data_IF_793372870631
#
_entry.id   IF_793372870631
#
_cell.length_a   1.000
_cell.length_b   1.000
_cell.length_c   1.000
_cell.angle_alpha   90.00
_cell.angle_beta   90.00
_cell.angle_gamma   90.00
#
_symmetry.space_group_name_H-M   'P 1'
#
loop_
_entity.id
_entity.type
_entity.pdbx_description
1 polymer ?
#
# COMPACT_ATOMS: atom_id res chain seq x y z
N UNK A 1 4.02 16.01 -34.25
CA UNK A 1 3.51 16.66 -33.18
C UNK A 1 3.47 16.40 -31.89
N UNK A 2 3.02 14.97 -31.08
CA UNK A 2 1.99 14.82 -30.02
C UNK A 2 2.68 15.39 -28.76
N UNK A 3 1.78 16.11 -28.29
CA UNK A 3 2.26 16.77 -26.92
C UNK A 3 2.22 16.16 -25.25
N UNK A 4 3.37 15.65 -25.31
CA UNK A 4 3.67 14.81 -23.98
C UNK A 4 2.54 15.43 -23.00
N UNK A 5 1.48 15.19 -22.80
CA UNK A 5 0.74 15.53 -20.88
C UNK A 5 1.68 14.69 -19.97
N UNK A 6 2.70 16.13 -19.26
CA UNK A 6 3.62 15.84 -18.18
C UNK A 6 2.54 15.36 -16.93
N UNK A 7 2.31 14.32 -16.85
CA UNK A 7 1.05 13.85 -15.45
C UNK A 7 1.78 13.99 -14.32
N UNK A 8 1.75 15.26 -14.08
CA UNK A 8 2.42 15.87 -12.57
C UNK A 8 1.93 14.95 -10.77
N UNK A 9 3.26 14.68 -10.31
CA UNK A 9 3.21 13.88 -8.95
C UNK A 9 1.90 14.69 -8.34
N UNK A 10 1.72 16.37 -8.21
CA UNK A 10 0.37 17.22 -7.73
C UNK A 10 -1.04 16.49 -8.50
N UNK A 11 -0.97 15.86 -9.78
CA UNK A 11 -2.35 14.97 -10.23
C UNK A 11 -2.75 13.54 -8.99
N UNK A 12 -1.46 12.96 -8.77
CA UNK A 12 -1.65 11.50 -8.31
C UNK A 12 -2.28 11.95 -6.58
N UNK A 13 -1.56 13.21 -5.91
CA UNK A 13 -2.08 13.53 -4.94
C UNK A 13 -3.05 14.53 -4.74
N UNK A 14 -3.19 15.17 -5.99
CA UNK A 14 -5.27 15.31 -5.80
C UNK A 14 -5.82 14.46 -5.62
N UNK A 15 -6.01 13.14 -6.45
CA UNK A 15 -6.74 11.89 -6.44
C UNK A 15 -6.71 11.19 -5.16
N UNK A 16 -5.83 11.25 -4.29
CA UNK A 16 -5.76 10.65 -2.77
C UNK A 16 -6.18 11.83 -1.79
N UNK A 17 -6.43 13.06 -2.34
CA UNK A 17 -7.12 13.58 -1.48
C UNK A 17 -8.86 13.91 -1.71
N UNK A 18 -8.79 13.77 -3.08
CA UNK A 18 -10.64 14.10 -3.58
C UNK A 18 -11.41 12.82 -3.19
N UNK A 19 -10.98 11.67 -2.48
CA UNK A 19 -11.79 10.44 -1.88
C UNK A 19 -12.46 11.03 -0.43
N UNK A 20 -13.20 12.28 -0.38
CA UNK A 20 -13.64 12.96 0.56
C UNK A 20 -15.32 12.32 0.42
N UNK A 21 -15.32 11.31 0.49
CA UNK A 21 -16.70 10.29 0.67
C UNK A 21 -17.45 10.94 1.58
N UNK A 22 -18.79 11.20 1.39
CA UNK A 22 -19.48 12.41 2.36
C UNK A 22 -19.73 11.11 2.98
N UNK A 23 -19.69 10.46 4.10
CA UNK A 23 -19.79 9.09 5.08
C UNK A 23 -20.88 10.71 5.81
N UNK A 24 -22.40 9.97 6.17
CA UNK A 24 -23.30 10.57 6.73
C UNK A 24 -22.42 10.19 8.39
N UNK A 25 -22.83 11.14 9.10
CA UNK A 25 -22.39 11.42 10.81
C UNK A 25 -23.22 10.93 11.93
N UNK A 26 -23.55 9.44 11.83
CA UNK A 26 -24.30 9.57 12.85
C UNK A 26 -23.92 8.09 13.56
N UNK A 27 -23.59 8.27 14.64
CA UNK A 27 -23.25 7.26 15.23
C UNK A 27 -21.55 6.80 15.59
N UNK A 28 -21.44 6.90 16.92
CA UNK A 28 -19.58 6.04 17.16
C UNK A 28 -18.46 6.85 16.86
N UNK A 29 -17.80 7.18 17.46
CA UNK A 29 -16.65 8.02 17.87
C UNK A 29 -15.70 6.74 17.37
N UNK A 30 -15.72 5.68 17.41
CA UNK A 30 -14.94 4.32 17.41
C UNK A 30 -15.12 3.93 15.88
N UNK A 31 -16.11 3.84 15.46
CA UNK A 31 -16.55 3.86 13.89
C UNK A 31 -15.70 3.95 12.86
N UNK A 32 -15.22 5.37 12.86
CA UNK A 32 -14.36 5.91 12.67
C UNK A 32 -13.17 5.58 12.03
N UNK A 33 -12.33 5.24 13.48
CA UNK A 33 -11.19 4.83 12.91
C UNK A 33 -11.07 3.85 12.05
N UNK A 34 -12.08 2.61 12.30
CA UNK A 34 -12.13 1.62 11.82
C UNK A 34 -12.20 1.50 10.54
N UNK A 35 -13.41 2.50 10.22
CA UNK A 35 -13.91 2.99 8.74
C UNK A 35 -12.90 3.49 7.45
N UNK A 36 -11.80 4.05 8.01
CA UNK A 36 -10.82 4.95 7.71
C UNK A 36 -9.72 3.66 6.76
N UNK A 37 -9.34 3.19 7.86
CA UNK A 37 -8.69 1.36 7.45
C UNK A 37 -9.20 0.64 6.52
N UNK A 38 -10.76 0.91 6.80
CA UNK A 38 -11.14 -0.10 5.39
C UNK A 38 -11.21 0.56 4.20
N UNK A 39 -11.26 2.42 4.37
CA UNK A 39 -10.60 2.94 2.94
C UNK A 39 -9.65 2.74 2.35
N UNK A 40 -8.76 2.53 3.24
CA UNK A 40 -7.21 2.51 3.26
C UNK A 40 -6.86 1.16 2.19
N UNK A 41 -7.73 0.37 2.84
CA UNK A 41 -7.24 -0.98 2.66
C UNK A 41 -7.63 -1.21 1.00
N UNK A 42 -8.87 -0.66 0.35
CA UNK A 42 -9.31 -0.51 -0.40
C UNK A 42 -8.55 0.28 -1.50
N UNK A 43 -8.28 1.44 -1.00
CA UNK A 43 -7.32 2.33 -1.78
C UNK A 43 -5.74 2.22 -2.04
N UNK A 44 -4.80 1.62 -1.38
CA UNK A 44 -3.68 1.63 -1.19
C UNK A 44 -3.68 -0.05 -2.77
N UNK A 45 -4.10 -0.94 -2.73
CA UNK A 45 -4.55 -1.57 -3.94
C UNK A 45 -5.10 -1.14 -5.45
N UNK A 46 -5.35 -0.66 -5.47
CA UNK A 46 -5.92 0.80 -6.14
C UNK A 46 -5.17 2.02 -6.49
N UNK A 47 -4.57 2.15 -5.46
CA UNK A 47 -3.42 3.39 -6.05
C UNK A 47 -1.87 2.61 -6.47
N UNK A 48 -1.75 1.45 -6.03
CA UNK A 48 -0.55 0.48 -6.83
C UNK A 48 -0.75 0.50 -8.32
N UNK A 49 -2.69 0.04 -8.46
CA UNK A 49 -2.44 -0.83 -9.75
C UNK A 49 -2.55 0.72 -11.16
N UNK A 50 -3.43 2.02 -9.99
CA UNK A 50 -3.61 2.77 -10.82
C UNK A 50 -2.21 3.69 -11.41
N UNK A 51 -1.29 3.66 -10.63
CA UNK A 51 0.53 3.97 -10.80
C UNK A 51 1.14 3.38 -11.81
N UNK A 52 0.89 2.06 -11.97
CA UNK A 52 1.50 1.25 -13.20
C UNK A 52 0.65 1.51 -14.77
N UNK A 53 -0.32 1.60 -14.57
CA UNK A 53 -0.99 2.27 -15.71
C UNK A 53 -1.08 4.01 -16.14
N UNK A 54 -0.50 4.75 -15.20
CA UNK A 54 -0.59 6.07 -15.43
C UNK A 54 0.77 6.18 -15.67
N UNK A 55 1.98 5.31 -15.17
CA UNK A 55 3.22 5.66 -15.25
C UNK A 55 3.78 4.63 -16.87
N UNK A 56 2.59 3.93 -17.51
CA UNK A 56 2.74 2.71 -18.82
C UNK A 56 3.86 1.70 -18.00
N UNK A 57 3.64 1.49 -16.98
CA UNK A 57 4.28 -0.16 -16.20
C UNK A 57 3.54 -0.95 -16.80
N UNK A 58 4.43 -1.73 -17.93
CA UNK A 58 3.78 -3.01 -17.92
C UNK A 58 4.14 -4.28 -16.96
N UNK A 59 5.81 -3.90 -16.82
CA UNK A 59 6.55 -5.22 -16.04
C UNK A 59 6.19 -5.01 -14.55
N UNK A 60 6.14 -3.86 -13.69
CA UNK A 60 5.72 -3.36 -12.94
C UNK A 60 3.69 -3.99 -12.59
N UNK A 61 3.29 -4.04 -13.90
CA UNK A 61 1.86 -4.42 -13.76
C UNK A 61 1.73 -6.16 -13.20
N UNK A 62 2.55 -6.91 -13.98
CA UNK A 62 2.78 -7.94 -14.16
C UNK A 62 3.58 -8.60 -12.73
N UNK A 63 4.46 -7.59 -12.37
CA UNK A 63 5.16 -7.91 -10.54
C UNK A 63 4.14 -7.58 -9.65
N UNK A 64 3.22 -6.50 -9.90
CA UNK A 64 2.32 -6.08 -8.58
C UNK A 64 1.22 -7.51 -8.79
N UNK A 65 0.77 -8.03 -9.66
CA UNK A 65 -0.51 -8.96 -9.66
C UNK A 65 0.43 -10.16 -9.46
N UNK A 66 1.82 -10.61 -9.36
CA UNK A 66 2.69 -11.49 -9.06
C UNK A 66 2.67 -11.76 -7.56
N UNK A 67 2.90 -10.38 -7.24
CA UNK A 67 3.51 -10.23 -5.75
C UNK A 67 2.09 -10.59 -4.68
N UNK A 68 0.94 -10.07 -5.04
CA UNK A 68 -0.23 -10.19 -4.68
C UNK A 68 -1.00 -11.68 -4.44
N UNK A 69 -0.42 -12.08 -5.72
CA UNK A 69 -0.77 -13.82 -6.00
C UNK A 69 -0.16 -14.83 -4.62
N UNK A 70 1.10 -14.53 -4.82
CA UNK A 70 1.83 -15.39 -3.72
C UNK A 70 1.64 -15.10 -2.45
N UNK A 71 1.50 -13.14 -2.01
CA UNK A 71 0.70 -13.09 -0.77
C UNK A 71 -0.34 -13.53 -0.43
N UNK A 72 -1.31 -13.25 -0.50
CA UNK A 72 -2.72 -13.86 -0.52
C UNK A 72 -2.96 -15.14 -0.89
N UNK A 73 -1.97 -15.86 -1.75
CA UNK A 73 -1.72 -17.45 -1.21
C UNK A 73 -1.19 -18.11 -0.25
N UNK A 74 -0.14 -17.43 -0.36
CA UNK A 74 0.67 -18.05 1.18
C UNK A 74 -0.35 -17.71 2.54
N UNK A 75 -0.96 -16.53 2.55
CA UNK A 75 -1.56 -16.02 3.60
C UNK A 75 -2.94 -17.19 4.03
N UNK A 76 -3.48 -17.64 2.87
CA UNK A 76 -4.27 -18.86 2.92
C UNK A 76 -4.16 -19.91 3.34
N UNK A 77 -3.03 -20.41 2.87
CA UNK A 77 -2.53 -21.23 3.16
C UNK A 77 -2.01 -21.23 4.83
N UNK A 78 -1.32 -20.16 5.08
CA UNK A 78 -0.84 -20.28 6.74
C UNK A 78 -1.90 -20.32 7.79
N UNK A 79 -2.90 -19.44 6.66
CA UNK A 79 -4.58 -19.27 7.94
C UNK A 79 -4.64 -20.53 8.14
N UNK A 80 -5.30 -21.30 7.42
CA UNK A 80 -5.90 -22.38 7.42
C UNK A 80 -4.76 -23.90 8.11
N UNK A 81 -3.48 -23.62 8.50
CA UNK A 81 -2.52 -24.62 8.80
C UNK A 81 -2.10 -23.68 10.40
N UNK A 82 -2.76 -22.68 10.75
CA UNK A 82 -2.29 -21.95 12.43
C UNK A 82 -3.30 -21.77 13.27
N UNK A 83 -4.24 -21.94 12.55
CA UNK A 83 -5.81 -22.03 13.24
C UNK A 83 -5.65 -21.26 14.61
N UNK A 84 -5.49 -20.06 14.11
CA UNK A 84 -5.50 -19.28 15.39
C UNK A 84 -6.69 -18.12 15.60
N UNK A 85 -7.01 -18.51 16.80
CA UNK A 85 -8.34 -17.67 17.62
C UNK A 85 -8.30 -15.85 17.72
N UNK A 86 -8.89 -15.09 17.08
CA UNK A 86 -9.29 -13.96 17.07
C UNK A 86 -9.37 -13.44 18.49
N UNK A 87 -9.13 -12.00 18.67
CA UNK A 87 -9.05 -11.40 20.19
C UNK A 87 -10.73 -11.21 20.56
N UNK A 88 -11.60 -10.99 19.29
CA UNK A 88 -13.13 -10.69 19.67
C UNK A 88 -13.55 -11.99 19.70
N UNK A 89 -12.77 -13.73 19.41
CA UNK A 89 -13.53 -14.75 19.88
C UNK A 89 -14.59 -15.00 18.14
N UNK A 90 -14.50 -14.79 17.57
CA UNK A 90 -15.58 -14.78 16.11
C UNK A 90 -15.10 -16.10 15.49
N UNK A 91 -13.86 -16.32 15.21
CA UNK A 91 -13.57 -17.54 14.41
C UNK A 91 -11.91 -17.63 15.04
N UNK A 92 -11.57 -19.09 14.36
CA UNK A 92 -9.55 -19.36 13.98
C UNK A 92 -8.98 -18.79 13.29
N UNK A 93 -9.24 -17.84 12.29
CA UNK A 93 -8.60 -17.64 11.48
C UNK A 93 -8.07 -16.19 11.76
N UNK A 94 -7.54 -15.59 13.16
CA UNK A 94 -7.17 -14.22 12.87
C UNK A 94 -5.17 -14.44 12.18
N UNK A 95 -4.53 -15.60 12.13
CA UNK A 95 -2.89 -15.48 11.55
C UNK A 95 -3.26 -15.76 10.07
N UNK A 96 -2.08 -15.47 9.31
CA UNK A 96 -1.78 -13.50 9.45
C UNK A 96 -2.95 -13.04 8.96
N UNK A 97 -2.83 -11.79 8.82
CA UNK A 97 -3.78 -10.83 9.18
C UNK A 97 -3.99 -10.12 7.09
N UNK A 98 -4.96 -10.76 6.59
CA UNK A 98 -4.75 -10.72 4.96
C UNK A 98 -4.99 -9.16 5.06
N UNK A 99 -5.79 -7.98 5.38
CA UNK A 99 -5.74 -7.17 5.64
C UNK A 99 -3.99 -6.12 5.67
N UNK A 100 -4.00 -6.73 6.19
CA UNK A 100 -1.89 -6.05 6.45
C UNK A 100 -1.49 -6.65 5.47
N UNK A 101 -1.67 -8.23 5.05
CA UNK A 101 -0.30 -8.76 3.97
C UNK A 101 -0.82 -7.55 2.76
N UNK A 102 -2.35 -7.51 1.95
CA UNK A 102 -2.94 -6.45 0.93
C UNK A 102 -2.35 -5.58 1.11
N UNK A 103 -2.63 -4.83 1.96
CA UNK A 103 -2.18 -3.11 2.42
C UNK A 103 -0.65 -3.07 2.11
N UNK A 104 0.29 -4.19 2.98
CA UNK A 104 1.50 -4.03 2.54
C UNK A 104 2.20 -4.05 1.39
N UNK A 105 1.88 -5.19 1.22
CA UNK A 105 2.29 -5.75 -0.46
C UNK A 105 1.82 -4.13 -1.31
N UNK A 106 1.22 -3.60 -1.55
CA UNK A 106 0.89 -2.38 -2.22
C UNK A 106 1.75 -1.31 -1.73
N UNK A 107 2.09 -0.84 -0.19
CA UNK A 107 3.13 -0.50 0.21
C UNK A 107 4.53 -0.83 -0.47
N UNK A 108 4.97 -1.61 -0.32
CA UNK A 108 6.27 -2.25 -0.57
C UNK A 108 6.51 -2.48 -2.04
N UNK A 109 5.34 -2.89 -2.76
CA UNK A 109 5.45 -2.79 -4.04
C UNK A 109 5.99 -1.29 -4.78
N UNK A 110 5.13 -0.12 -4.18
CA UNK A 110 5.19 1.20 -4.61
C UNK A 110 6.57 1.59 -3.70
N UNK A 111 6.95 1.10 -2.85
CA UNK A 111 8.43 1.53 -2.54
C UNK A 111 9.50 0.92 -3.70
N UNK A 112 9.00 -0.36 -3.54
CA UNK A 112 10.58 -1.05 -4.55
C UNK A 112 10.28 -0.53 -5.92
N UNK A 113 9.61 -0.43 -6.71
CA UNK A 113 9.27 -0.34 -7.77
C UNK A 113 9.22 1.61 -7.99
N UNK A 114 8.59 2.38 -7.05
CA UNK A 114 8.40 3.74 -7.56
C UNK A 114 9.16 4.26 -6.20
N UNK A 115 10.03 4.15 -5.61
CA UNK A 115 10.77 4.64 -4.89
C UNK A 115 10.43 4.58 -3.41
N UNK A 116 11.09 5.86 -2.33
CA UNK A 116 10.74 6.08 -1.25
C UNK A 116 10.22 6.83 -0.77
N UNK A 117 9.76 7.82 -1.82
CA UNK A 117 9.21 9.09 -1.80
C UNK A 117 7.64 8.57 -1.92
N UNK A 118 6.88 7.95 -2.55
CA UNK A 118 5.87 7.40 -3.01
C UNK A 118 5.76 6.27 -1.69
N UNK A 119 6.34 5.09 -1.34
CA UNK A 119 6.64 4.53 -0.51
C UNK A 119 6.49 4.64 0.69
N UNK A 120 6.98 5.87 1.38
CA UNK A 120 6.93 5.95 2.64
C UNK A 120 5.63 6.84 2.76
N UNK A 121 4.22 7.47 2.17
CA UNK A 121 3.28 7.49 2.52
C UNK A 121 2.13 6.27 2.39
N UNK A 122 2.32 5.46 1.43
CA UNK A 122 1.90 3.87 1.67
C UNK A 122 2.22 3.38 2.90
N UNK A 123 3.76 2.90 2.54
CA UNK A 123 3.54 2.47 4.80
C UNK A 123 3.12 3.26 5.74
N UNK A 124 3.29 4.42 5.16
CA UNK A 124 2.36 4.80 6.94
C UNK A 124 0.70 4.51 6.88
N UNK A 125 0.24 4.35 5.54
CA UNK A 125 -1.39 4.20 5.39
C UNK A 125 -1.57 2.72 5.37
N UNK A 126 -0.45 1.67 4.89
CA UNK A 126 -1.01 0.53 5.16
C UNK A 126 -0.30 -0.11 6.65
N UNK A 127 0.34 0.69 7.83
CA UNK A 127 0.72 0.83 9.22
C UNK A 127 -0.57 1.14 10.00
N UNK A 128 -1.54 2.46 9.20
CA UNK A 128 -2.98 2.61 9.76
C UNK A 128 -3.65 1.50 9.38
N UNK A 129 -3.90 0.89 8.66
CA UNK A 129 -4.70 -0.37 8.23
C UNK A 129 -4.15 -1.39 9.26
N UNK A 130 -3.22 -1.70 9.45
CA UNK A 130 -3.18 -2.95 10.13
C UNK A 130 -2.98 -2.69 11.53
N UNK A 131 -2.94 -1.14 12.31
CA UNK A 131 -3.30 -0.99 13.30
C UNK A 131 -5.07 -0.46 13.73
N UNK A 132 -5.95 -0.37 13.01
CA UNK A 132 -7.00 -0.18 12.71
C UNK A 132 -7.60 -1.63 12.92
N UNK A 133 -6.93 -2.71 12.01
CA UNK A 133 -7.32 -4.48 12.66
C UNK A 133 -7.44 -4.87 14.32
N UNK A 134 -5.93 -3.96 14.68
CA UNK A 134 -5.79 -4.26 16.23
C UNK A 134 -7.10 -3.73 17.02
N UNK A 135 -6.90 -2.54 16.68
CA UNK A 135 -7.86 -1.53 17.44
C UNK A 135 -9.33 -2.09 17.75
N UNK A 136 -9.62 -2.58 16.57
CA UNK A 136 -11.37 -3.46 15.89
C UNK A 136 -11.09 -4.93 16.65
N UNK A 137 -10.02 -5.24 17.39
CA UNK A 137 -9.95 -6.35 17.92
C UNK A 137 -10.11 -7.43 16.76
N UNK A 138 -10.38 -7.44 15.59
CA UNK A 138 -10.21 -8.66 14.46
C UNK A 138 -8.65 -9.16 14.49
N UNK A 139 -7.66 -8.69 14.65
CA UNK A 139 -6.22 -9.16 14.59
C UNK A 139 -5.12 -8.95 15.94
N UNK A 140 -4.79 -10.15 16.04
CA UNK A 140 -3.72 -9.36 17.16
C UNK A 140 -2.15 -8.87 16.45
N UNK A 141 -1.38 -8.22 17.43
CA UNK A 141 -0.30 -7.26 16.49
C UNK A 141 0.66 -7.65 15.79
N UNK A 142 0.86 -9.39 16.33
CA UNK A 142 2.12 -10.16 15.63
C UNK A 142 0.88 -10.85 14.17
N UNK A 143 -0.51 -10.84 13.99
CA UNK A 143 -0.86 -11.74 12.86
C UNK A 143 -0.61 -10.38 11.87
N UNK A 144 -0.82 -8.90 11.93
CA UNK A 144 -0.58 -7.94 11.19
C UNK A 144 0.94 -7.51 10.75
N UNK A 145 2.05 -8.02 12.08
CA UNK A 145 3.63 -7.94 11.35
C UNK A 145 3.47 -9.40 10.67
N UNK A 146 3.30 -10.08 11.13
CA UNK A 146 3.25 -11.58 10.00
C UNK A 146 2.87 -11.43 8.38
N UNK A 147 1.73 -10.86 8.66
CA UNK A 147 1.14 -10.50 7.17
C UNK A 147 2.21 -9.05 6.26
N UNK A 148 2.63 -7.81 7.04
CA UNK A 148 3.20 -6.67 6.74
C UNK A 148 4.45 -7.52 6.36
N UNK A 149 5.54 -8.36 7.39
CA UNK A 149 6.55 -9.43 7.12
C UNK A 149 6.83 -9.94 5.42
N UNK A 150 5.23 -11.12 5.38
CA UNK A 150 5.04 -11.69 4.29
C UNK A 150 5.45 -10.61 2.90
N UNK A 151 4.12 -9.97 3.18
CA UNK A 151 4.26 -8.62 1.87
C UNK A 151 5.43 -8.26 1.64
N UNK A 152 6.51 -7.86 2.68
CA UNK A 152 7.90 -7.41 2.77
C UNK A 152 8.59 -7.96 1.46
N UNK A 153 8.54 -9.30 2.12
CA UNK A 153 9.62 -10.46 1.74
C UNK A 153 9.46 -10.36 0.03
N UNK A 154 8.10 -10.98 -0.12
CA UNK A 154 8.05 -11.53 -1.18
C UNK A 154 7.71 -10.09 -2.38
N UNK A 155 7.62 -8.83 -2.01
CA UNK A 155 7.81 -7.52 -2.73
C UNK A 155 9.33 -7.42 -3.44
N UNK A 156 10.23 -7.96 -2.07
CA UNK A 156 11.83 -7.81 -2.33
C UNK A 156 12.28 -8.58 -3.15
N UNK A 157 11.46 -9.69 -3.14
CA UNK A 157 12.37 -11.02 -4.65
C UNK A 157 11.54 -10.80 -5.72
N UNK A 158 10.30 -10.59 -5.44
CA UNK A 158 9.46 -10.50 -6.89
C UNK A 158 9.28 -8.89 -7.90
N UNK A 159 9.36 -7.98 -6.81
CA UNK A 159 9.20 -6.52 -7.36
C UNK A 159 11.07 -6.04 -8.00
N UNK A 160 11.06 -5.68 -9.26
CA UNK A 160 12.58 -5.01 -9.04
C UNK A 160 11.74 -3.95 -9.05
N UNK A 161 13.20 -3.32 -9.21
CA UNK A 161 12.90 -1.76 -8.69
C UNK A 161 13.09 -0.74 -10.31
N UNK A 162 11.99 0.29 -10.31
CA UNK A 162 11.74 0.49 -11.65
C UNK A 162 13.06 1.52 -12.25
N UNK A 163 12.72 1.66 -13.60
CA UNK A 163 13.80 2.48 -14.28
C UNK A 163 13.17 4.38 -13.68
N UNK A 164 12.32 4.04 -12.78
CA UNK A 164 11.48 5.50 -12.87
C UNK A 164 12.16 5.99 -11.49
N UNK A 165 12.96 7.73 -12.53
CA UNK A 165 12.68 8.68 -12.09
C UNK A 165 13.09 8.31 -10.74
N UNK A 166 14.69 9.12 -10.00
CA UNK A 166 14.92 8.96 -8.74
C UNK A 166 14.29 10.69 -8.83
N UNK A 167 13.53 11.13 -7.49
CA UNK A 167 13.26 12.59 -7.28
C UNK A 167 14.66 12.64 -6.18
N UNK A 168 15.51 13.91 -6.89
CA UNK A 168 16.39 14.33 -5.84
C UNK A 168 16.37 15.69 -5.22
N UNK A 169 16.19 15.85 -4.10
CA UNK A 169 15.98 17.16 -3.77
C UNK A 169 17.28 17.64 -4.06
N UNK A 170 18.01 18.55 -4.76
CA UNK A 170 19.28 18.90 -5.05
C UNK A 170 19.19 21.02 -4.74
N UNK A 171 20.35 21.19 -3.42
CA UNK A 171 20.66 22.56 -3.13
C UNK A 171 20.74 23.27 -4.32
N UNK A 172 20.25 24.39 -4.40
CA UNK A 172 20.90 25.49 -5.59
C UNK A 172 21.44 26.47 -4.54
N UNK A 173 22.14 27.65 -5.36
CA UNK A 173 22.46 29.06 -4.83
C UNK A 173 21.55 29.38 -4.56
N UNK A 174 20.00 29.69 -4.46
CA UNK A 174 18.87 30.43 -4.24
C UNK A 174 17.71 29.34 -3.04
N UNK A 175 18.13 28.07 -3.36
CA UNK A 175 16.71 27.52 -2.82
C UNK A 175 17.07 25.97 -2.93
N UNK A 176 16.28 24.94 -2.62
CA UNK A 176 16.12 24.09 -2.89
C UNK A 176 15.29 23.52 -4.53
N UNK A 177 15.91 22.94 -5.40
CA UNK A 177 15.39 22.70 -6.68
C UNK A 177 15.09 21.07 -6.65
N UNK A 178 14.08 20.39 -7.05
CA UNK A 178 13.92 19.23 -7.47
C UNK A 178 14.49 18.56 -8.55
N UNK A 179 15.33 18.15 -8.75
CA UNK A 179 15.68 17.38 -9.73
C UNK A 179 14.92 15.71 -9.85
N UNK A 180 15.08 15.79 -11.26
CA UNK A 180 13.92 14.68 -11.93
C UNK A 180 15.08 13.60 -13.28
N UNK A 181 15.61 12.88 -12.58
CA UNK A 181 16.25 11.85 -13.77
C UNK A 181 15.77 10.71 -14.29
N UNK A 182 15.25 11.24 -15.42
CA UNK A 182 14.86 9.72 -16.38
C UNK A 182 15.67 8.89 -16.77
N UNK A 183 16.64 7.53 -16.40
CA UNK A 183 17.16 6.75 -16.75
C UNK A 183 16.46 6.13 -17.71
N UNK A 184 16.58 6.36 -19.11
CA UNK A 184 16.28 6.04 -20.85
C UNK A 184 16.69 4.48 -20.60
#
# INVERSE_FOLDING_TARGET
>A
MMGGQNVTWRTLLTWIAGVSLGFSTAGYADDRWTQAGEVLLYALPLTAATATYTLEDPDGRSQLVMAYGVTMSTSYVLKGLVERERPDGTDDLSFPSLSAASAFTSAAFIQRRYGWDAGLPAYLAASYVGWSKVYSDRHHTTDVLAGAALAWGVSQWLVEPGSASQFAVVPTEGGMALAFEVNF
#
